data_IF_223325344614
#
_entry.id   IF_223325344614
#
_cell.length_a   1.000
_cell.length_b   1.000
_cell.length_c   1.000
_cell.angle_alpha   90.00
_cell.angle_beta   90.00
_cell.angle_gamma   90.00
#
_symmetry.space_group_name_H-M   'P 1'
#
loop_
_entity.id
_entity.type
_entity.pdbx_description
1 polymer ?
#
# COMPACT_ATOMS: atom_id res chain seq x y z
N UNK A 1 -35.62 -10.29 -10.67
CA UNK A 1 -36.27 -10.59 -9.68
C UNK A 1 -35.83 -12.04 -8.64
N UNK A 2 -35.60 -12.55 -9.73
CA UNK A 2 -35.01 -14.21 -8.75
C UNK A 2 -33.35 -13.50 -7.87
N UNK A 3 -32.65 -13.43 -9.06
CA UNK A 3 -31.05 -12.84 -8.46
C UNK A 3 -31.05 -12.05 -7.25
N UNK A 4 -32.47 -10.82 -7.29
CA UNK A 4 -32.02 -9.92 -6.24
C UNK A 4 -32.64 -10.33 -5.31
N UNK A 5 -33.30 -11.51 -5.19
CA UNK A 5 -34.05 -11.84 -3.96
C UNK A 5 -32.92 -13.11 -3.42
N UNK A 6 -32.14 -14.00 -4.21
CA UNK A 6 -31.20 -14.57 -3.61
C UNK A 6 -30.19 -13.93 -3.14
N UNK A 7 -29.47 -12.62 -3.53
CA UNK A 7 -28.60 -12.10 -3.17
C UNK A 7 -28.98 -11.68 -1.24
N UNK A 8 -30.41 -11.17 -1.18
CA UNK A 8 -31.15 -10.77 -0.25
C UNK A 8 -30.73 -11.69 0.89
N UNK A 9 -31.40 -12.77 0.55
CA UNK A 9 -31.45 -14.27 1.24
C UNK A 9 -30.17 -14.65 1.66
N UNK A 10 -29.26 -14.83 1.06
CA UNK A 10 -27.50 -14.51 1.32
C UNK A 10 -27.47 -13.56 2.76
N UNK A 11 -27.57 -12.47 2.50
CA UNK A 11 -27.24 -10.94 3.05
C UNK A 11 -27.73 -11.33 4.50
N UNK A 12 -29.05 -11.48 4.56
CA UNK A 12 -30.11 -12.07 5.54
C UNK A 12 -29.35 -13.74 6.44
N UNK A 13 -29.28 -14.41 5.71
CA UNK A 13 -28.75 -15.70 6.15
C UNK A 13 -27.28 -15.28 7.19
N UNK A 14 -26.24 -14.16 6.24
CA UNK A 14 -25.01 -14.07 6.89
C UNK A 14 -24.88 -13.40 8.33
N UNK A 15 -26.49 -12.79 8.70
CA UNK A 15 -27.12 -11.92 10.21
C UNK A 15 -27.80 -13.09 11.09
N UNK A 16 -27.85 -14.16 10.69
CA UNK A 16 -28.88 -14.90 11.27
C UNK A 16 -30.40 -14.69 11.36
N UNK A 17 -30.44 -13.99 9.98
CA UNK A 17 -32.05 -13.61 9.71
C UNK A 17 -32.13 -14.61 8.58
N UNK A 18 -33.87 -14.52 8.72
CA UNK A 18 -34.31 -15.67 7.10
C UNK A 18 -35.23 -14.55 6.26
N UNK A 19 -34.93 -14.81 4.85
CA UNK A 19 -35.87 -14.06 4.07
C UNK A 19 -36.84 -14.60 4.15
N UNK A 20 -38.06 -14.26 3.78
CA UNK A 20 -39.15 -15.05 3.41
C UNK A 20 -39.99 -14.26 1.97
N UNK A 21 -40.19 -14.97 1.48
CA UNK A 21 -41.21 -14.38 -0.13
C UNK A 21 -41.96 -14.36 -0.08
N UNK A 22 -42.94 -13.18 -0.59
CA UNK A 22 -44.39 -13.45 -0.87
C UNK A 22 -44.39 -14.08 -1.97
N UNK A 23 -45.63 -14.73 -1.99
CA UNK A 23 -46.20 -16.14 -2.54
C UNK A 23 -46.63 -15.61 -3.84
N UNK A 24 -47.77 -14.35 -3.71
CA UNK A 24 -48.25 -13.85 -4.75
C UNK A 24 -47.52 -13.00 -6.31
N UNK A 25 -47.51 -13.88 -7.14
CA UNK A 25 -46.82 -13.99 -8.14
C UNK A 25 -47.70 -13.07 -9.26
N UNK A 26 -48.52 -12.28 -9.49
CA UNK A 26 -49.75 -11.31 -10.05
C UNK A 26 -49.52 -10.17 -10.04
N UNK A 27 -48.24 -9.04 -10.59
CA UNK A 27 -48.29 -7.83 -10.82
C UNK A 27 -49.46 -7.38 -10.27
N UNK A 28 -48.91 -5.74 -9.55
CA UNK A 28 -50.08 -4.68 -9.60
C UNK A 28 -51.15 -5.31 -8.06
N UNK A 29 -50.75 -6.35 -7.27
CA UNK A 29 -51.29 -6.96 -6.21
C UNK A 29 -50.25 -6.63 -4.91
N UNK A 30 -50.90 -5.94 -3.87
CA UNK A 30 -49.97 -5.40 -2.67
C UNK A 30 -49.06 -6.27 -2.30
N UNK A 31 -49.19 -7.57 -2.48
CA UNK A 31 -47.68 -8.69 -1.51
C UNK A 31 -46.65 -9.11 -2.92
N UNK A 32 -46.90 -8.64 -4.16
CA UNK A 32 -46.16 -9.19 -5.42
C UNK A 32 -44.67 -8.36 -4.95
N UNK A 33 -43.80 -9.49 -5.03
CA UNK A 33 -42.29 -8.80 -4.86
C UNK A 33 -41.79 -8.16 -3.52
N UNK A 34 -42.78 -8.58 -2.65
CA UNK A 34 -42.52 -8.18 -1.27
C UNK A 34 -41.53 -9.14 -0.16
N UNK A 35 -41.50 -8.88 0.54
CA UNK A 35 -39.89 -9.57 1.87
C UNK A 35 -40.67 -8.92 2.95
N UNK A 36 -40.29 -10.24 4.14
CA UNK A 36 -39.98 -10.08 5.39
C UNK A 36 -39.15 -10.35 5.64
N UNK A 37 -38.05 -10.08 7.00
CA UNK A 37 -37.19 -11.07 7.17
C UNK A 37 -37.76 -11.26 8.96
N UNK A 38 -37.00 -12.50 9.39
CA UNK A 38 -37.18 -12.88 10.51
C UNK A 38 -36.04 -13.46 11.49
N UNK A 39 -35.92 -13.46 12.87
CA UNK A 39 -35.05 -14.26 13.57
C UNK A 39 -35.29 -15.36 13.35
N UNK A 40 -33.62 -16.35 14.51
CA UNK A 40 -33.65 -17.24 14.50
C UNK A 40 -35.48 -17.87 15.22
N UNK A 41 -35.73 -17.20 16.12
CA UNK A 41 -37.07 -17.51 17.00
C UNK A 41 -38.59 -17.74 15.81
N UNK A 42 -38.43 -17.20 14.61
CA UNK A 42 -39.04 -16.85 14.06
C UNK A 42 -39.71 -15.79 13.87
N UNK A 43 -39.43 -14.98 14.87
CA UNK A 43 -39.84 -13.26 15.26
C UNK A 43 -39.94 -12.70 13.92
N UNK A 44 -40.84 -11.48 13.00
CA UNK A 44 -40.84 -10.63 11.82
C UNK A 44 -39.70 -9.54 12.66
N UNK A 45 -38.85 -9.29 12.37
CA UNK A 45 -37.90 -8.25 12.47
C UNK A 45 -38.45 -6.87 11.35
N UNK A 46 -38.75 -7.55 10.25
CA UNK A 46 -38.92 -6.08 9.44
C UNK A 46 -40.31 -7.28 8.00
N UNK A 47 -41.33 -6.24 8.34
CA UNK A 47 -42.40 -6.59 7.43
C UNK A 47 -43.77 -6.25 8.48
N UNK A 48 -45.32 -6.55 7.78
CA UNK A 48 -46.44 -7.08 8.43
C UNK A 48 -46.50 -8.04 8.98
N UNK A 49 -46.02 -8.26 10.42
CA UNK A 49 -46.03 -9.77 11.08
C UNK A 49 -45.50 -11.02 10.46
N UNK A 50 -46.13 -12.01 10.14
CA UNK A 50 -45.74 -13.12 9.63
C UNK A 50 -45.74 -12.65 7.91
N UNK A 51 -46.43 -11.82 7.52
CA UNK A 51 -46.49 -11.29 6.06
C UNK A 51 -45.35 -10.74 5.35
N UNK A 52 -44.83 -10.76 4.21
CA UNK A 52 -44.32 -10.40 3.76
C UNK A 52 -44.69 -8.92 2.83
N UNK A 53 -44.25 -8.08 3.29
CA UNK A 53 -44.88 -5.97 2.99
C UNK A 53 -43.53 -5.44 2.94
N UNK A 54 -42.02 -5.61 2.97
CA UNK A 54 -41.23 -4.93 2.77
C UNK A 54 -40.72 -4.81 1.66
N UNK A 55 -40.27 -3.71 0.59
CA UNK A 55 -39.72 -4.14 -0.68
C UNK A 55 -38.63 -4.68 -0.75
N UNK A 56 -37.83 -4.53 -1.74
CA UNK A 56 -36.52 -5.03 -1.54
C UNK A 56 -35.69 -4.49 -1.20
N UNK A 57 -35.99 -2.50 -1.17
CA UNK A 57 -34.66 -1.85 -0.66
C UNK A 57 -34.98 -1.56 0.60
N UNK A 58 -36.41 -1.67 1.20
CA UNK A 58 -36.57 -1.73 2.80
C UNK A 58 -35.79 -2.79 3.06
N UNK A 59 -35.70 -4.27 2.70
CA UNK A 59 -34.65 -5.17 3.47
C UNK A 59 -33.40 -4.51 2.96
N UNK A 60 -32.66 -4.39 2.36
CA UNK A 60 -31.31 -3.90 2.10
C UNK A 60 -30.87 -3.02 2.79
N UNK A 61 -31.69 -2.11 3.05
CA UNK A 61 -31.49 -0.88 4.19
C UNK A 61 -31.66 -1.20 5.77
N UNK A 62 -32.60 -2.13 6.00
CA UNK A 62 -32.41 -2.98 6.91
C UNK A 62 -30.78 -3.93 7.81
N UNK A 63 -30.60 -4.44 6.80
CA UNK A 63 -29.34 -5.33 6.78
C UNK A 63 -28.69 -4.28 6.76
N UNK A 64 -28.21 -3.28 6.28
CA UNK A 64 -27.13 -2.38 5.90
C UNK A 64 -27.26 -1.54 7.70
N UNK A 65 -27.98 -1.30 8.53
CA UNK A 65 -27.82 -0.98 9.75
C UNK A 65 -27.26 -2.02 10.13
N UNK A 66 -27.88 -2.89 10.85
CA UNK A 66 -27.17 -4.12 11.43
C UNK A 66 -25.53 -4.30 11.57
N UNK A 67 -25.08 -4.00 9.78
CA UNK A 67 -23.99 -4.05 10.26
C UNK A 67 -22.93 -2.86 11.23
N UNK A 68 -23.70 -1.52 11.44
CA UNK A 68 -22.98 -0.70 11.74
C UNK A 68 -23.63 -0.69 13.35
N UNK A 69 -24.80 -1.57 13.47
CA UNK A 69 -24.61 -1.90 15.37
C UNK A 69 -24.38 -2.80 15.59
N UNK A 70 -23.83 -4.21 15.14
CA UNK A 70 -23.20 -5.05 15.70
C UNK A 70 -22.02 -5.31 15.43
N UNK A 71 -21.25 -4.36 14.98
CA UNK A 71 -19.96 -3.76 15.37
C UNK A 71 -19.40 -3.03 16.45
N UNK A 72 -20.47 -2.48 16.75
CA UNK A 72 -20.13 -1.66 18.26
C UNK A 72 -20.83 -2.79 19.46
N UNK A 73 -21.36 -3.88 19.40
CA UNK A 73 -21.95 -4.81 20.08
C UNK A 73 -20.94 -6.01 20.42
N UNK A 74 -20.22 -5.94 19.54
CA UNK A 74 -19.07 -7.10 19.65
C UNK A 74 -18.18 -6.68 20.41
N UNK A 75 -17.75 -5.67 21.04
CA UNK A 75 -16.67 -4.84 21.88
C UNK A 75 -17.38 -5.66 23.26
N UNK A 76 -18.06 -5.92 23.73
CA UNK A 76 -18.48 -6.79 25.06
C UNK A 76 -17.63 -6.22 26.47
N UNK A 77 -17.86 -4.80 26.39
CA UNK A 77 -17.46 -3.86 28.14
C UNK A 77 -18.08 -4.43 29.33
N UNK A 78 -17.73 -5.41 29.40
CA UNK A 78 -18.29 -5.95 30.87
C UNK A 78 -16.67 -5.42 31.78
N UNK A 79 -16.65 -4.73 32.50
CA UNK A 79 -14.98 -4.26 33.28
C UNK A 79 -14.35 -5.40 33.76
N UNK A 80 -13.55 -5.44 33.27
CA UNK A 80 -12.17 -7.17 33.53
C UNK A 80 -11.44 -5.79 35.57
N UNK A 81 -10.98 -6.56 35.91
CA UNK A 81 -10.71 -6.29 37.20
C UNK A 81 -8.93 -5.85 36.85
N UNK A 82 -8.58 -4.93 37.15
CA UNK A 82 -7.39 -3.90 36.44
C UNK A 82 -6.56 -4.93 37.04
N UNK A 83 -5.72 -5.80 36.55
CA UNK A 83 -4.50 -6.59 35.89
C UNK A 83 -4.22 -5.20 35.31
N UNK A 84 -2.78 -4.84 35.98
CA UNK A 84 -1.95 -3.58 35.45
C UNK A 84 -1.79 -3.76 34.06
N UNK A 85 -2.16 -3.69 32.96
CA UNK A 85 -2.34 -3.40 31.53
C UNK A 85 -1.16 -3.08 31.31
N UNK A 86 -0.14 -3.80 30.86
CA UNK A 86 1.04 -3.51 29.65
C UNK A 86 0.49 -2.76 29.05
N UNK A 87 0.78 -1.58 28.50
CA UNK A 87 0.19 -0.60 27.68
C UNK A 87 -0.31 -0.78 26.41
N UNK A 88 -1.33 -0.79 26.11
CA UNK A 88 -1.94 -0.95 24.99
C UNK A 88 -0.52 -1.14 23.78
N UNK A 89 -0.74 -1.55 22.43
CA UNK A 89 0.07 -1.10 21.40
C UNK A 89 -0.51 0.44 20.82
N UNK A 90 -0.20 1.30 20.55
CA UNK A 90 -0.64 2.52 20.18
C UNK A 90 -1.35 2.49 19.11
N UNK A 91 -2.68 2.98 19.00
CA UNK A 91 -2.93 2.42 17.48
C UNK A 91 -2.27 3.48 16.17
N UNK A 92 -2.52 2.64 15.34
CA UNK A 92 -1.47 2.56 14.25
C UNK A 92 -1.22 4.62 13.90
N UNK A 93 -0.06 4.83 13.91
CA UNK A 93 0.19 6.20 13.44
C UNK A 93 -0.45 6.59 12.34
N UNK A 94 -0.94 7.54 11.91
CA UNK A 94 -1.45 7.92 10.73
C UNK A 94 -0.68 7.65 9.83
N UNK A 95 -1.08 6.98 8.81
CA UNK A 95 -0.18 6.24 7.35
C UNK A 95 0.97 7.26 7.44
N UNK A 96 2.39 6.86 8.42
CA UNK A 96 3.58 7.66 7.57
C UNK A 96 3.51 8.17 6.20
N UNK A 97 3.39 9.32 5.51
CA UNK A 97 3.38 9.50 4.10
C UNK A 97 5.01 9.62 3.82
N UNK A 98 4.63 8.71 2.78
CA UNK A 98 6.47 8.47 2.17
C UNK A 98 7.00 9.56 1.70
N UNK A 99 7.81 10.35 1.93
CA UNK A 99 8.72 11.35 1.07
C UNK A 99 10.17 10.92 0.66
N UNK A 100 10.39 12.46 -0.24
CA UNK A 100 11.98 11.63 -1.03
C UNK A 100 12.57 12.88 -0.69
N UNK A 101 13.73 13.08 -0.19
CA UNK A 101 14.63 14.47 0.46
C UNK A 101 16.10 14.26 -0.13
N UNK A 102 16.93 15.04 0.05
CA UNK A 102 18.45 15.33 -0.13
C UNK A 102 18.63 14.34 1.20
N UNK A 103 19.59 13.33 1.16
CA UNK A 103 20.59 12.89 2.47
C UNK A 103 21.12 13.94 3.15
N UNK A 104 21.24 13.76 4.21
CA UNK A 104 21.92 14.57 5.26
C UNK A 104 23.16 13.98 5.96
N UNK A 105 24.24 14.60 6.52
CA UNK A 105 25.38 14.08 7.17
C UNK A 105 24.70 13.18 8.58
N UNK A 106 23.40 13.37 8.98
CA UNK A 106 22.96 13.20 9.91
C UNK A 106 21.90 11.57 9.94
N UNK A 107 21.77 11.54 8.23
CA UNK A 107 21.70 10.16 8.29
C UNK A 107 22.41 8.83 7.93
N UNK A 108 23.34 9.36 7.89
CA UNK A 108 24.55 8.16 7.36
C UNK A 108 24.43 6.80 8.83
N UNK A 109 24.20 6.60 9.55
CA UNK A 109 23.70 5.74 10.29
C UNK A 109 22.56 4.69 10.03
N UNK A 110 21.50 5.26 9.29
CA UNK A 110 20.75 4.86 8.44
C UNK A 110 21.09 4.02 7.06
N UNK A 111 21.15 4.65 6.59
CA UNK A 111 22.47 4.79 4.97
C UNK A 111 23.24 3.33 5.34
N UNK A 112 24.35 3.30 6.58
CA UNK A 112 24.77 2.19 6.96
C UNK A 112 23.90 1.23 6.47
N UNK A 113 22.83 0.81 7.38
CA UNK A 113 21.63 0.13 7.81
C UNK A 113 21.73 -0.76 6.03
N UNK A 114 20.76 0.32 5.40
CA UNK A 114 20.49 0.05 3.81
C UNK A 114 21.86 -0.29 3.09
N UNK A 115 22.63 0.02 3.18
CA UNK A 115 24.24 -0.48 2.45
C UNK A 115 24.34 -1.86 2.61
N UNK A 116 24.14 -2.28 3.91
CA UNK A 116 24.32 -3.82 4.46
C UNK A 116 23.29 -4.97 3.81
N UNK A 117 21.95 -3.90 3.10
CA UNK A 117 21.44 -5.04 2.45
C UNK A 117 21.66 -4.80 1.18
N UNK A 118 22.85 -4.49 0.66
CA UNK A 118 23.00 -4.22 -0.64
C UNK A 118 24.89 -5.18 -0.67
N UNK A 119 25.42 -5.72 0.19
CA UNK A 119 26.43 -6.83 0.64
C UNK A 119 27.54 -5.56 1.01
N UNK A 120 27.35 -4.36 1.23
CA UNK A 120 28.61 -3.20 1.25
C UNK A 120 28.71 -2.97 2.59
N UNK A 121 29.83 -3.21 3.15
CA UNK A 121 30.64 -2.94 4.46
C UNK A 121 31.14 -1.76 4.86
N UNK A 122 30.17 -0.57 4.91
CA UNK A 122 30.45 0.59 5.00
C UNK A 122 30.82 1.57 6.47
N UNK A 123 31.46 2.46 7.42
CA UNK A 123 31.29 2.81 8.41
C UNK A 123 30.14 4.06 7.89
N UNK A 124 29.80 4.86 9.14
CA UNK A 124 29.08 5.71 9.53
C UNK A 124 29.57 7.19 8.76
N UNK A 125 31.20 6.93 9.24
CA UNK A 125 31.96 8.35 9.43
C UNK A 125 32.76 7.95 7.85
N UNK A 126 32.75 6.89 7.21
CA UNK A 126 33.17 7.15 5.49
C UNK A 126 31.73 7.62 5.38
N UNK A 127 30.02 6.98 5.17
CA UNK A 127 29.21 7.67 4.41
C UNK A 127 29.22 9.37 4.70
N UNK A 128 29.67 9.72 6.11
CA UNK A 128 29.63 11.13 6.14
C UNK A 128 30.29 11.89 5.29
N UNK A 129 31.76 11.51 5.09
CA UNK A 129 32.79 12.37 4.48
C UNK A 129 32.66 12.06 3.07
N UNK A 130 31.61 10.57 2.59
CA UNK A 130 31.46 10.32 0.54
C UNK A 130 30.33 11.42 0.45
N UNK A 131 29.37 11.27 1.36
CA UNK A 131 28.40 12.25 0.97
C UNK A 131 28.22 14.19 0.88
N UNK A 132 29.89 14.38 1.31
CA UNK A 132 30.22 15.94 1.35
C UNK A 132 31.14 15.40 -0.26
N UNK A 133 31.26 14.65 -0.64
CA UNK A 133 32.47 14.54 -1.70
C UNK A 133 32.00 13.96 -3.13
N UNK A 134 30.65 13.39 -3.07
CA UNK A 134 29.57 12.98 -4.50
C UNK A 134 28.86 14.53 -4.85
N UNK A 135 29.51 14.80 -5.96
CA UNK A 135 29.14 16.06 -6.92
C UNK A 135 27.42 15.63 -6.72
N UNK A 136 27.04 14.70 -7.31
CA UNK A 136 25.31 14.73 -7.70
C UNK A 136 25.07 14.54 -6.29
N UNK A 137 23.67 14.26 -6.11
CA UNK A 137 22.96 14.01 -5.20
C UNK A 137 22.70 13.07 -5.04
N UNK A 138 22.73 12.37 -3.43
CA UNK A 138 22.04 11.35 -2.68
C UNK A 138 20.82 11.72 -1.93
N UNK A 139 19.60 10.68 -1.95
CA UNK A 139 18.14 10.76 -2.23
C UNK A 139 18.03 9.70 -0.76
N UNK A 140 17.22 9.88 0.03
CA UNK A 140 16.80 9.38 0.78
C UNK A 140 15.14 9.05 0.73
N UNK A 141 14.38 8.19 1.19
CA UNK A 141 13.15 7.82 1.54
C UNK A 141 12.86 7.55 2.43
N UNK A 142 11.61 8.33 3.17
CA UNK A 142 11.51 8.68 4.62
C UNK A 142 9.77 7.75 4.90
N UNK A 143 9.52 7.34 5.89
CA UNK A 143 8.33 6.99 6.44
C UNK A 143 8.54 7.57 7.99
N UNK A 144 8.01 8.98 8.20
CA UNK A 144 8.18 9.53 9.10
C UNK A 144 9.40 9.88 9.70
N UNK A 145 9.83 9.08 10.57
CA UNK A 145 11.27 9.22 11.44
C UNK A 145 12.60 8.90 10.45
N UNK A 146 11.84 7.65 10.14
CA UNK A 146 12.84 6.09 9.65
C UNK A 146 13.20 6.67 8.20
N UNK A 147 14.46 6.20 7.63
CA UNK A 147 14.71 6.50 6.57
C UNK A 147 14.60 4.93 6.10
N UNK A 148 13.64 4.62 5.02
CA UNK A 148 13.67 3.31 4.47
C UNK A 148 14.17 3.06 3.28
N UNK A 149 14.80 4.25 2.27
CA UNK A 149 15.05 3.51 1.20
C UNK A 149 16.58 4.78 1.23
N UNK A 150 17.12 4.63 -0.18
CA UNK A 150 18.18 5.38 -0.50
C UNK A 150 18.41 5.13 -2.22
N UNK A 151 18.76 6.41 -2.52
CA UNK A 151 18.60 6.11 -4.09
C UNK A 151 20.28 7.15 -4.11
N UNK A 152 21.22 6.90 -4.56
CA UNK A 152 22.78 7.34 -4.88
C UNK A 152 22.72 7.64 -6.85
N UNK A 153 23.02 8.93 -6.51
CA UNK A 153 23.30 9.81 -8.52
C UNK A 153 25.21 9.83 -8.74
N UNK A 154 25.20 9.11 -9.72
CA UNK A 154 26.36 9.90 -10.44
C UNK A 154 26.25 10.67 -11.60
N UNK A 155 27.11 12.08 -11.96
CA UNK A 155 26.93 12.28 -13.05
C UNK A 155 28.41 12.89 -13.92
N UNK A 156 27.95 12.13 -15.42
CA UNK A 156 29.00 12.32 -16.01
C UNK A 156 28.89 13.14 -17.45
N UNK A 157 30.22 13.93 -17.54
CA UNK A 157 30.30 14.49 -18.89
C UNK A 157 30.88 13.81 -20.00
N UNK A 158 30.90 13.74 -21.29
CA UNK A 158 31.20 12.56 -21.99
C UNK A 158 31.58 13.73 -22.99
N UNK A 159 33.01 13.98 -23.59
CA UNK A 159 33.37 14.12 -24.85
C UNK A 159 32.59 13.98 -26.38
N UNK A 160 32.36 12.90 -26.47
CA UNK A 160 31.14 12.72 -27.73
C UNK A 160 30.02 12.86 -27.76
N UNK A 161 29.45 13.58 -26.63
CA UNK A 161 27.42 13.63 -26.47
C UNK A 161 27.96 15.23 -25.72
N UNK A 162 26.77 16.15 -26.14
CA UNK A 162 26.42 17.33 -26.18
C UNK A 162 25.42 17.88 -24.57
N UNK A 163 25.77 16.29 -23.74
CA UNK A 163 24.92 16.19 -22.77
C UNK A 163 25.47 15.75 -21.52
N UNK A 164 24.97 15.69 -20.37
CA UNK A 164 26.10 14.68 -19.21
C UNK A 164 25.09 13.56 -19.63
N UNK A 165 25.86 12.53 -18.62
CA UNK A 165 24.79 11.02 -18.79
C UNK A 165 24.78 11.03 -16.83
N UNK A 166 23.34 11.13 -16.98
CA UNK A 166 22.94 10.57 -15.02
C UNK A 166 23.55 9.13 -15.20
N UNK A 167 23.33 8.69 -13.67
CA UNK A 167 23.59 7.06 -13.46
C UNK A 167 22.95 6.83 -12.09
N UNK A 168 22.07 5.75 -12.18
CA UNK A 168 21.70 6.02 -10.27
C UNK A 168 22.42 4.54 -10.09
N UNK A 169 23.76 4.69 -9.32
CA UNK A 169 24.93 3.94 -8.90
C UNK A 169 24.15 3.40 -7.30
N UNK A 170 23.57 3.74 -6.81
CA UNK A 170 22.79 2.67 -5.62
C UNK A 170 21.33 2.90 -5.75
N UNK A 171 20.60 2.01 -5.46
CA UNK A 171 19.10 1.88 -5.20
C UNK A 171 18.68 0.98 -4.39
N UNK A 172 18.15 1.62 -3.03
CA UNK A 172 18.12 0.15 -2.10
C UNK A 172 16.75 0.72 -1.43
N UNK A 173 15.77 -0.34 -0.95
CA UNK A 173 14.69 -0.01 -0.24
C UNK A 173 14.65 -1.30 0.70
N UNK A 174 14.00 -0.66 2.01
CA UNK A 174 13.98 -1.89 3.07
C UNK A 174 13.13 -3.13 2.63
N UNK A 175 13.41 -4.30 2.98
CA UNK A 175 12.58 -5.70 2.67
C UNK A 175 11.16 -5.74 3.03
N UNK A 176 10.64 -4.80 3.90
CA UNK A 176 9.55 -5.10 4.67
C UNK A 176 8.53 -3.61 4.15
N UNK A 177 9.10 -3.14 3.01
CA UNK A 177 8.70 -1.76 2.08
C UNK A 177 8.65 -1.98 0.86
N UNK A 178 9.25 -3.39 0.50
CA UNK A 178 8.90 -3.49 -0.92
C UNK A 178 7.73 -3.66 -1.42
N UNK A 179 7.51 -3.35 -2.83
CA UNK A 179 6.37 -3.29 -3.31
C UNK A 179 5.11 -1.76 -2.88
N UNK A 180 5.58 -1.12 -1.63
CA UNK A 180 5.20 -0.22 -1.57
C UNK A 180 5.02 1.30 -2.31
N UNK A 181 6.10 0.99 -3.57
CA UNK A 181 6.25 1.97 -4.68
C UNK A 181 7.43 3.59 -4.27
N UNK A 182 7.93 2.96 -2.97
CA UNK A 182 9.00 3.85 -2.71
C UNK A 182 10.00 3.85 -3.32
N UNK A 183 10.93 2.59 -4.39
CA UNK A 183 11.31 2.75 -5.18
C UNK A 183 11.37 3.30 -6.22
N UNK A 184 9.69 3.71 -6.97
CA UNK A 184 9.76 3.96 -7.88
C UNK A 184 9.54 5.77 -7.49
N UNK A 185 9.09 5.63 -6.62
CA UNK A 185 9.12 7.63 -6.10
C UNK A 185 10.71 7.90 -5.57
N UNK A 186 11.29 7.23 -5.55
CA UNK A 186 13.06 7.07 -5.64
C UNK A 186 13.41 7.85 -6.84
N UNK A 187 13.28 6.87 -7.55
CA UNK A 187 13.50 6.63 -9.45
C UNK A 187 13.14 8.10 -10.01
N UNK A 188 11.66 8.04 -9.84
CA UNK A 188 11.09 9.35 -10.27
C UNK A 188 11.32 11.13 -10.03
N UNK A 189 12.02 10.69 -8.41
CA UNK A 189 12.91 12.14 -8.03
C UNK A 189 14.32 12.38 -8.67
N UNK A 190 14.62 11.12 -8.77
CA UNK A 190 16.46 10.90 -9.12
C UNK A 190 16.30 11.59 -11.38
N UNK A 191 15.52 11.17 -11.93
CA UNK A 191 14.98 11.26 -13.15
C UNK A 191 14.67 12.68 -12.81
N UNK A 192 14.06 13.32 -12.51
CA UNK A 192 13.50 14.66 -12.15
C UNK A 192 14.99 15.32 -12.17
N UNK A 193 15.47 15.23 -10.90
CA UNK A 193 17.11 15.94 -10.98
C UNK A 193 18.35 16.03 -11.76
N UNK A 194 17.89 14.68 -12.78
CA UNK A 194 19.16 14.48 -13.79
C UNK A 194 18.41 15.13 -14.95
N UNK A 195 17.43 15.22 -15.09
CA UNK A 195 16.82 16.39 -16.15
C UNK A 195 16.80 17.52 -16.37
N UNK A 196 16.15 18.02 -15.09
CA UNK A 196 17.02 19.43 -14.15
C UNK A 196 18.25 20.10 -13.98
N UNK A 197 18.86 18.83 -14.22
CA UNK A 197 20.95 19.27 -14.83
C UNK A 197 21.53 18.95 -16.04
N UNK A 198 20.36 18.75 -16.80
CA UNK A 198 20.25 18.73 -18.19
C UNK A 198 21.17 17.37 -18.93
N UNK A 199 20.92 16.16 -18.10
CA UNK A 199 21.05 15.11 -18.88
C UNK A 199 19.66 14.66 -19.67
N UNK A 200 20.21 13.89 -20.30
CA UNK A 200 19.30 13.60 -21.34
C UNK A 200 18.92 12.13 -21.69
N UNK A 201 20.34 11.03 -20.65
CA UNK A 201 20.72 9.87 -20.24
C UNK A 201 20.54 9.57 -18.74
N UNK A 202 19.63 8.24 -18.67
CA UNK A 202 19.94 7.73 -17.13
C UNK A 202 20.35 6.17 -17.79
N UNK A 203 21.12 5.76 -17.34
CA UNK A 203 21.79 4.82 -16.64
C UNK A 203 21.35 3.88 -15.66
N UNK A 204 21.54 2.85 -15.15
CA UNK A 204 21.74 1.58 -14.46
C UNK A 204 22.40 1.01 -14.95
N UNK A 205 23.43 0.08 -13.95
CA UNK A 205 24.21 -1.00 -13.75
C UNK A 205 23.39 -1.77 -12.29
N UNK A 206 22.57 -3.20 -13.09
CA UNK A 206 21.84 -4.27 -12.23
C UNK A 206 22.86 -5.54 -12.66
N UNK A 207 23.31 -6.54 -11.45
CA UNK A 207 23.61 -7.82 -11.25
C UNK A 207 23.05 -8.56 -11.79
N UNK A 208 23.03 -9.52 -13.29
CA UNK A 208 22.72 -10.74 -13.56
C UNK A 208 21.24 -11.30 -12.24
N UNK A 209 22.23 -11.85 -11.29
CA UNK A 209 21.35 -12.37 -9.97
C UNK A 209 19.67 -11.83 -9.72
N UNK A 210 19.86 -10.49 -10.25
CA UNK A 210 18.95 -9.41 -9.58
C UNK A 210 17.70 -9.74 -10.74
N UNK A 211 16.72 -10.34 -11.13
CA UNK A 211 15.92 -10.62 -11.95
C UNK A 211 14.96 -9.61 -11.11
N UNK A 212 14.47 -9.70 -10.13
CA UNK A 212 13.27 -8.59 -9.97
C UNK A 212 13.77 -7.04 -9.90
N UNK A 213 15.22 -6.50 -9.88
CA UNK A 213 15.71 -5.53 -10.31
C UNK A 213 15.28 -4.78 -11.77
N UNK A 214 15.48 -6.32 -12.68
CA UNK A 214 15.35 -6.15 -14.21
C UNK A 214 13.88 -5.30 -14.36
N UNK A 215 13.22 -6.66 -13.67
CA UNK A 215 11.36 -6.19 -14.29
C UNK A 215 10.87 -5.37 -12.89
N UNK A 216 11.66 -4.67 -12.39
CA UNK A 216 11.06 -3.18 -11.87
C UNK A 216 12.16 -1.96 -12.76
N UNK A 217 13.07 -2.08 -13.12
CA UNK A 217 13.82 -1.00 -14.21
C UNK A 217 13.18 -1.41 -15.57
N UNK A 218 12.62 -2.90 -16.15
CA UNK A 218 11.77 -2.68 -17.42
C UNK A 218 10.48 -2.04 -17.23
N UNK A 219 9.59 -2.15 -16.24
CA UNK A 219 8.42 -1.45 -16.03
C UNK A 219 8.54 0.13 -15.12
N UNK A 220 9.66 0.87 -15.58
CA UNK A 220 9.96 2.37 -15.24
C UNK A 220 10.20 2.12 -16.72
N UNK A 221 10.51 1.97 -18.24
CA UNK A 221 11.06 2.17 -19.34
C UNK A 221 12.09 2.01 -19.56
N UNK A 222 12.75 1.40 -18.95
CA UNK A 222 15.01 1.04 -19.35
C UNK A 222 14.57 -0.10 -19.72
N UNK A 223 15.54 0.37 -21.06
CA UNK A 223 15.77 -0.77 -22.02
C UNK A 223 17.08 -1.66 -21.49
N UNK A 224 17.64 -2.37 -22.04
CA UNK A 224 18.93 -3.27 -22.01
C UNK A 224 19.63 -3.54 -23.31
N UNK A 225 20.54 -2.34 -23.78
CA UNK A 225 20.99 -2.59 -24.60
C UNK A 225 22.48 -3.16 -24.42
N UNK A 226 23.09 -3.36 -23.45
CA UNK A 226 24.13 -3.56 -23.23
C UNK A 226 24.59 -4.43 -22.20
N UNK A 227 26.05 -4.80 -21.97
CA UNK A 227 26.75 -5.75 -21.57
C UNK A 227 27.68 -4.86 -20.23
N UNK A 228 27.56 -5.52 -19.16
CA UNK A 228 29.05 -4.68 -18.08
C UNK A 228 29.43 -5.38 -17.84
N UNK A 229 31.19 -5.05 -17.70
CA UNK A 229 32.52 -5.56 -18.26
C UNK A 229 32.60 -4.75 -17.04
N UNK A 230 33.56 -5.50 -15.97
CA UNK A 230 34.16 -5.08 -14.98
C UNK A 230 35.98 -6.23 -14.66
N UNK A 231 36.91 -4.98 -14.59
CA UNK A 231 38.14 -5.69 -13.67
C UNK A 231 38.29 -4.88 -13.08
N UNK A 232 39.13 -5.97 -11.99
CA UNK A 232 39.44 -5.62 -10.33
C UNK A 232 41.37 -5.65 -10.84
N UNK A 233 41.57 -4.28 -10.30
CA UNK A 233 43.17 -3.94 -10.12
C UNK A 233 43.69 -4.53 -8.73
#
# INVERSE_FOLDING_TARGET
>A
MTEEADALAEAARNRGLKLVRSRVRTPGKRAFGKFALQDSKGTTVLGNGKHPSASADEVREYLRQQESSDWSESLGLASVPKAKRKAAPKPPPDPLRPEVRDAKAADADAMVALMKLLDHNVSAAGVRKRLKSVAAPTLVATLGKDIVGLCGLDMTTHIHRDYPVGRIAILVVTEDQRGSGLGRMLVEEAEKRLRRAGCKLIEITSNKRHLDAHKFYTALGYDQPSLRFAKHF
#
